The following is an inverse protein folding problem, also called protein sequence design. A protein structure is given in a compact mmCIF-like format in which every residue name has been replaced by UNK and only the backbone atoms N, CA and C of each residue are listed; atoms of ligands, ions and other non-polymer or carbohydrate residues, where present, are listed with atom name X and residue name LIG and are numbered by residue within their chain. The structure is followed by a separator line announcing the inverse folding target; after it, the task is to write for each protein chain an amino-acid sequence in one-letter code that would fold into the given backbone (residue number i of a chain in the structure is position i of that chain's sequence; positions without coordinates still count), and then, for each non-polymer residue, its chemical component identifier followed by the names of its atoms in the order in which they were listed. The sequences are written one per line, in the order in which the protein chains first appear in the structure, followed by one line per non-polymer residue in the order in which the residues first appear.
data_IF_418288572719
#
_entry.id   IF_418288572719
#
_cell.length_a   1.000
_cell.length_b   1.000
_cell.length_c   1.000
_cell.angle_alpha   90.00
_cell.angle_beta   90.00
_cell.angle_gamma   90.00
#
_symmetry.space_group_name_H-M   'P 1'
#
loop_
_entity.id
_entity.type
_entity.pdbx_description
1 polymer ?
#
# COMPACT_ATOMS: atom_id res chain seq x y z
N UNK A 1 50.43 -11.51 -35.33
CA UNK A 1 49.61 -10.45 -34.58
C UNK A 1 48.13 -10.63 -34.61
N UNK A 2 47.17 -10.18 -33.58
CA UNK A 2 45.71 -10.71 -34.64
C UNK A 2 45.18 -12.25 -33.74
N UNK A 3 45.04 -11.88 -32.24
CA UNK A 3 44.53 -13.22 -31.10
C UNK A 3 44.05 -12.32 -29.69
N UNK A 4 44.75 -11.62 -29.31
CA UNK A 4 44.35 -10.87 -28.38
C UNK A 4 43.89 -9.56 -27.85
N UNK A 5 43.27 -9.20 -29.15
CA UNK A 5 42.43 -7.49 -29.63
C UNK A 5 41.43 -8.10 -29.28
N UNK A 6 40.76 -9.07 -29.88
CA UNK A 6 39.33 -9.64 -29.86
C UNK A 6 38.81 -10.02 -28.90
N UNK A 7 39.41 -10.98 -27.94
CA UNK A 7 39.03 -11.23 -26.60
C UNK A 7 38.73 -9.75 -25.82
N UNK A 8 39.88 -8.80 -26.05
CA UNK A 8 39.30 -7.50 -24.89
C UNK A 8 38.22 -6.84 -25.56
N UNK A 9 38.22 -6.67 -26.56
CA UNK A 9 36.77 -5.98 -27.21
C UNK A 9 35.46 -6.80 -27.20
N UNK A 10 35.56 -7.73 -26.75
CA UNK A 10 34.10 -8.67 -26.66
C UNK A 10 33.44 -8.36 -24.98
N UNK A 11 34.43 -8.67 -24.02
CA UNK A 11 34.20 -8.61 -22.76
C UNK A 11 34.05 -7.21 -22.31
N UNK A 12 34.73 -6.19 -23.29
CA UNK A 12 33.99 -4.59 -22.48
C UNK A 12 32.63 -4.44 -23.25
N UNK A 13 31.99 -4.95 -24.54
CA UNK A 13 31.07 -5.01 -24.97
C UNK A 13 29.57 -5.85 -24.39
N UNK A 14 29.88 -6.79 -23.91
CA UNK A 14 29.35 -7.43 -22.36
C UNK A 14 29.18 -7.04 -21.33
N UNK A 15 30.29 -5.83 -21.12
CA UNK A 15 30.16 -5.26 -19.78
C UNK A 15 29.21 -3.85 -19.79
N UNK A 16 29.32 -3.28 -21.11
CA UNK A 16 28.06 -2.26 -21.24
C UNK A 16 26.96 -2.73 -21.48
N UNK A 17 26.36 -3.72 -22.24
CA UNK A 17 25.05 -3.74 -22.01
C UNK A 17 24.84 -4.20 -20.51
N UNK A 18 25.61 -4.63 -19.84
CA UNK A 18 24.75 -5.56 -18.52
C UNK A 18 24.45 -4.24 -17.42
N UNK A 19 24.81 -3.15 -17.60
CA UNK A 19 24.82 -1.61 -16.56
C UNK A 19 23.29 -1.17 -17.29
N UNK A 20 22.86 -1.21 -18.57
CA UNK A 20 21.64 -0.84 -18.63
C UNK A 20 20.38 -1.27 -17.91
N UNK A 21 20.41 -2.15 -17.27
CA UNK A 21 19.65 -2.60 -16.61
C UNK A 21 19.29 -2.10 -14.99
N UNK A 22 20.16 -1.50 -13.98
CA UNK A 22 19.81 -1.07 -13.14
C UNK A 22 18.73 -0.26 -13.06
N UNK A 23 17.42 -0.15 -13.53
CA UNK A 23 16.60 0.98 -12.97
C UNK A 23 16.88 1.45 -11.49
N UNK A 24 17.14 2.54 -11.86
CA UNK A 24 17.52 3.31 -10.23
C UNK A 24 16.67 2.51 -9.35
N UNK A 25 16.31 1.84 -8.40
CA UNK A 25 16.02 2.08 -7.06
C UNK A 25 15.09 3.36 -6.56
N UNK A 26 14.28 2.66 -6.77
CA UNK A 26 13.35 3.87 -6.63
C UNK A 26 13.53 4.46 -5.43
N UNK A 27 14.22 5.69 -5.15
CA UNK A 27 14.84 6.03 -3.94
C UNK A 27 13.61 6.39 -3.05
N UNK A 28 13.16 5.92 -1.73
CA UNK A 28 11.66 6.30 -1.25
C UNK A 28 12.73 6.72 0.12
N UNK A 29 12.20 7.81 0.90
CA UNK A 29 12.02 8.22 1.87
C UNK A 29 10.68 8.25 3.33
N UNK A 30 10.96 8.29 4.36
CA UNK A 30 10.01 8.18 5.25
C UNK A 30 9.47 9.83 5.01
N UNK A 31 8.07 9.39 5.10
CA UNK A 31 7.09 11.11 5.07
C UNK A 31 7.52 11.65 6.11
N UNK A 32 6.88 13.27 5.95
CA UNK A 32 6.77 14.11 7.25
C UNK A 32 5.01 13.75 7.10
N UNK A 33 4.70 14.30 8.33
CA UNK A 33 3.27 14.38 8.28
C UNK A 33 2.35 15.80 7.38
N UNK A 34 3.32 16.53 7.13
CA UNK A 34 3.17 17.81 6.25
C UNK A 34 3.20 16.83 4.32
N UNK A 35 3.66 15.94 4.13
CA UNK A 35 3.55 15.09 2.90
C UNK A 35 2.41 14.30 2.93
N UNK A 36 1.58 14.03 4.08
CA UNK A 36 0.46 13.51 3.73
C UNK A 36 -0.49 14.47 3.35
N UNK A 37 -0.82 15.43 3.49
CA UNK A 37 -1.65 16.71 4.01
C UNK A 37 -2.14 16.50 1.84
N UNK A 38 -3.48 16.75 2.11
CA UNK A 38 -4.53 17.29 0.99
C UNK A 38 -4.85 15.40 0.11
N UNK A 39 -5.72 15.98 -1.37
CA UNK A 39 -6.23 14.59 -1.69
C UNK A 39 -5.06 14.03 -2.36
N UNK A 40 -5.21 12.31 -2.50
CA UNK A 40 -4.34 11.09 -2.97
C UNK A 40 -5.02 10.31 -4.13
N UNK A 41 -4.92 9.92 -5.41
CA UNK A 41 -5.75 9.17 -6.17
C UNK A 41 -4.61 7.66 -6.41
N UNK A 42 -5.82 6.59 -5.95
CA UNK A 42 -4.52 5.09 -5.88
C UNK A 42 -4.76 4.50 -7.22
N UNK A 43 -3.38 3.91 -7.54
CA UNK A 43 -3.66 2.79 -8.55
C UNK A 43 -4.43 1.26 -8.15
N UNK A 44 -5.33 1.16 -7.46
CA UNK A 44 -5.45 -0.04 -6.60
C UNK A 44 -4.53 -0.86 -6.11
N UNK A 45 -5.81 -1.96 -5.17
CA UNK A 45 -4.47 -3.07 -4.49
C UNK A 45 -3.26 -3.93 -5.51
N UNK A 46 -2.37 -4.44 -4.90
CA UNK A 46 -1.44 -5.00 -5.16
C UNK A 46 -1.51 -6.12 -3.99
N UNK A 47 -1.09 -7.50 -4.22
CA UNK A 47 -0.72 -8.79 -3.47
C UNK A 47 0.00 -9.29 -3.60
N UNK A 48 0.69 -9.66 -2.81
CA UNK A 48 2.16 -10.93 -2.53
C UNK A 48 1.49 -11.44 -1.63
N UNK A 49 2.29 -12.97 -1.89
CA UNK A 49 2.24 -13.75 -0.63
C UNK A 49 3.16 -15.12 -0.95
N UNK A 50 3.66 -15.33 -0.19
CA UNK A 50 4.15 -16.42 0.12
C UNK A 50 3.32 -18.25 0.01
N UNK A 51 3.88 -18.94 -0.24
CA UNK A 51 3.37 -20.03 -0.39
C UNK A 51 2.15 -20.03 -1.26
N UNK A 52 1.38 -21.26 -1.11
CA UNK A 52 0.21 -21.20 -2.25
C UNK A 52 -0.53 -19.79 -2.53
N UNK A 53 -0.85 -19.80 -3.73
CA UNK A 53 -1.69 -19.02 -4.44
C UNK A 53 -2.81 -18.74 -3.42
N UNK A 54 -3.28 -17.29 -2.83
CA UNK A 54 -4.28 -16.71 -2.23
C UNK A 54 -5.26 -17.01 -3.39
N UNK A 55 -6.90 -17.59 -3.27
CA UNK A 55 -7.93 -17.57 -3.83
C UNK A 55 -8.43 -16.16 -3.71
N UNK A 56 -9.30 -15.93 -5.08
CA UNK A 56 -10.24 -14.78 -5.18
C UNK A 56 -11.16 -14.77 -3.98
N UNK A 57 -11.60 -15.48 -3.18
CA UNK A 57 -12.69 -15.09 -2.19
C UNK A 57 -11.78 -14.93 -0.57
N UNK A 58 -10.46 -15.42 -0.71
CA UNK A 58 -9.50 -14.88 0.25
C UNK A 58 -9.21 -13.38 0.36
N UNK A 59 -8.90 -12.82 -1.00
CA UNK A 59 -8.14 -11.89 -1.32
C UNK A 59 -9.55 -10.64 -1.17
N UNK A 60 -10.79 -11.16 -1.54
CA UNK A 60 -12.02 -9.80 -1.37
C UNK A 60 -12.48 -9.93 0.34
N UNK A 61 -11.51 -11.04 1.13
CA UNK A 61 -11.39 -10.58 2.68
C UNK A 61 -11.39 -9.37 3.26
N UNK A 62 -10.10 -8.78 2.12
CA UNK A 62 -9.10 -7.23 2.06
C UNK A 62 -9.83 -6.20 1.66
N UNK A 63 -10.52 -6.58 0.63
CA UNK A 63 -10.87 -5.65 -0.44
C UNK A 63 -11.46 -3.92 0.28
N UNK A 64 -11.74 -4.22 1.70
CA UNK A 64 -12.01 -3.13 2.51
C UNK A 64 -11.17 -2.15 2.68
N UNK A 65 -9.82 -2.66 2.55
CA UNK A 65 -8.60 -1.76 2.39
C UNK A 65 -8.11 -1.05 0.97
N UNK A 66 -8.95 -1.32 0.11
CA UNK A 66 -8.90 -0.54 -1.16
C UNK A 66 -9.67 0.65 -1.31
N UNK A 67 -9.04 1.75 -1.44
CA UNK A 67 -9.49 2.96 -1.60
C UNK A 67 -9.37 3.40 -3.29
N UNK A 68 -10.30 4.37 -3.62
CA UNK A 68 -9.91 5.28 -4.65
C UNK A 68 -9.28 6.48 -4.50
N UNK A 69 -9.75 7.17 -3.37
CA UNK A 69 -9.10 8.67 -3.20
C UNK A 69 -8.84 8.08 -1.22
N UNK A 70 -7.31 8.93 -0.88
CA UNK A 70 -7.63 9.02 0.25
C UNK A 70 -7.03 10.65 0.72
N UNK A 71 -8.03 11.41 1.49
CA UNK A 71 -7.30 13.12 1.48
C UNK A 71 -7.09 13.08 3.45
N UNK A 72 -6.35 13.69 3.55
CA UNK A 72 -5.87 13.88 4.78
C UNK A 72 -5.86 15.20 5.15
N UNK A 73 -6.09 15.50 6.23
CA UNK A 73 -6.53 17.17 7.13
C UNK A 73 -5.62 17.18 7.70
N UNK A 74 -5.23 18.58 7.80
CA UNK A 74 -4.47 19.42 8.79
C UNK A 74 -4.40 18.96 10.30
N UNK A 75 -5.94 18.58 10.81
CA UNK A 75 -6.45 18.28 11.88
C UNK A 75 -6.06 16.78 12.07
N UNK A 76 -5.12 15.93 11.21
CA UNK A 76 -5.36 14.58 12.03
C UNK A 76 -6.12 13.75 11.72
N UNK A 77 -7.38 14.48 11.21
CA UNK A 77 -8.67 13.51 10.12
C UNK A 77 -8.38 13.55 9.21
N UNK A 78 -9.00 12.02 8.36
CA UNK A 78 -8.78 11.36 7.03
C UNK A 78 -10.43 11.00 6.34
N UNK A 79 -10.65 10.66 5.11
CA UNK A 79 -11.44 10.55 4.53
C UNK A 79 -11.13 9.62 3.53
N UNK A 80 -11.51 8.30 3.10
CA UNK A 80 -11.02 7.44 2.36
C UNK A 80 -12.26 6.71 1.94
N UNK A 81 -12.33 6.91 0.55
CA UNK A 81 -13.18 6.74 -0.58
C UNK A 81 -13.28 5.52 -1.21
N UNK A 82 -14.20 4.64 -1.14
CA UNK A 82 -13.29 3.46 -2.14
C UNK A 82 -13.89 3.82 -3.67
N UNK A 83 -13.41 2.83 -4.19
CA UNK A 83 -13.95 2.46 -5.80
C UNK A 83 -15.09 2.52 -6.03
N UNK A 84 -15.96 3.46 -7.50
CA UNK A 84 -16.70 3.23 -7.50
C UNK A 84 -17.41 1.44 -8.07
N UNK A 85 -18.49 1.23 -7.44
CA UNK A 85 -19.10 -0.35 -7.58
C UNK A 85 -20.28 0.28 -8.43
N UNK A 86 -20.27 0.18 -9.51
CA UNK A 86 -21.58 0.57 -10.60
C UNK A 86 -22.59 -0.68 -10.22
N UNK A 87 -23.87 -0.49 -9.53
CA UNK A 87 -24.76 -1.45 -9.50
C UNK A 87 -25.55 -1.55 -10.46
N UNK A 88 -25.64 -0.27 -11.55
CA UNK A 88 -26.67 -0.58 -12.81
C UNK A 88 -26.53 0.93 -13.45
N UNK A 89 -26.83 0.87 -14.39
CA UNK A 89 -26.69 1.91 -15.63
C UNK A 89 -26.59 3.85 -14.57
N UNK A 90 -27.74 3.80 -13.33
CA UNK A 90 -27.81 4.87 -12.80
C UNK A 90 -27.87 4.50 -11.67
N UNK A 91 -26.43 4.11 -10.98
CA UNK A 91 -26.45 3.76 -9.81
C UNK A 91 -24.92 3.41 -9.65
N UNK A 92 -24.10 4.67 -9.08
CA UNK A 92 -22.84 4.14 -8.65
C UNK A 92 -22.71 3.63 -7.19
N UNK A 93 -22.22 3.37 -6.08
CA UNK A 93 -21.93 2.91 -4.88
C UNK A 93 -20.76 3.11 -4.54
N UNK A 94 -20.79 4.12 -3.47
CA UNK A 94 -19.37 4.31 -2.67
C UNK A 94 -19.43 4.34 -1.65
N UNK A 95 -18.39 3.49 -0.57
CA UNK A 95 -18.06 3.93 0.45
C UNK A 95 -16.90 4.73 1.21
N UNK A 96 -17.75 5.75 1.91
CA UNK A 96 -16.97 6.78 2.75
C UNK A 96 -16.67 6.15 4.25
N UNK A 97 -15.36 6.08 4.18
CA UNK A 97 -14.36 5.76 5.66
C UNK A 97 -13.92 7.00 6.46
N UNK A 98 -14.40 7.28 7.25
CA UNK A 98 -13.89 8.39 8.18
C UNK A 98 -13.18 7.79 9.59
N UNK A 99 -12.34 8.88 9.76
CA UNK A 99 -11.08 8.69 11.22
C UNK A 99 -10.52 10.17 11.24
N UNK A 100 -9.46 9.69 12.05
CA UNK A 100 -8.78 9.83 12.45
C UNK A 100 -6.78 9.30 12.07
N UNK A 101 -6.03 9.86 11.70
CA UNK A 101 -5.01 9.36 11.17
C UNK A 101 -3.59 10.23 12.12
N UNK A 102 -2.78 8.82 12.27
CA UNK A 102 -1.09 9.05 12.75
C UNK A 102 0.18 8.81 12.22
N UNK A 103 0.67 9.29 12.07
CA UNK A 103 2.08 8.97 11.43
C UNK A 103 3.51 9.11 12.36
N UNK A 104 3.76 7.98 12.60
CA UNK A 104 5.06 7.73 13.59
C UNK A 104 5.95 7.30 12.70
N UNK A 105 7.70 7.74 12.45
CA UNK A 105 8.03 7.00 11.46
C UNK A 105 7.69 6.64 10.20
N UNK A 106 7.75 5.60 9.94
CA UNK A 106 7.45 4.98 8.63
C UNK A 106 6.00 4.50 8.89
N UNK A 107 5.49 4.26 10.07
CA UNK A 107 3.77 3.57 9.84
C UNK A 107 2.81 4.76 10.14
N UNK A 108 2.09 5.10 8.98
CA UNK A 108 0.82 5.33 9.46
C UNK A 108 -0.15 4.54 9.93
N UNK A 109 -1.07 5.09 11.02
CA UNK A 109 -2.10 4.47 11.53
C UNK A 109 -3.38 4.94 11.40
N UNK A 110 -4.18 4.34 10.82
CA UNK A 110 -5.74 4.93 10.51
C UNK A 110 -6.92 4.37 11.54
N UNK A 111 -7.26 5.33 11.98
CA UNK A 111 -8.26 4.66 13.34
C UNK A 111 -9.78 4.76 12.77
N UNK A 112 -10.76 4.68 12.57
CA UNK A 112 -12.21 4.53 12.50
C UNK A 112 -12.76 4.04 13.46
N UNK A 113 -13.76 5.02 13.70
CA UNK A 113 -15.08 4.39 14.52
C UNK A 113 -16.03 4.10 13.32
N UNK A 114 -16.58 2.88 14.04
CA UNK A 114 -18.00 2.69 13.17
C UNK A 114 -19.30 3.76 14.12
N UNK A 115 -19.63 4.51 14.08
CA UNK A 115 -20.96 5.01 14.86
C UNK A 115 -22.03 4.25 15.37
N UNK A 116 -22.40 3.61 14.94
CA UNK A 116 -23.89 2.45 15.27
C UNK A 116 -23.01 1.63 16.04
N UNK A 117 -22.10 1.23 16.63
CA UNK A 117 -21.14 -0.05 17.20
C UNK A 117 -20.21 0.47 18.91
N UNK A 118 -19.47 2.04 17.73
CA UNK A 118 -18.73 2.52 18.57
C UNK A 118 -17.55 1.43 18.45
N UNK A 119 -17.24 0.88 18.03
CA UNK A 119 -16.14 0.17 17.69
C UNK A 119 -15.24 0.56 17.04
N UNK A 120 -14.08 0.48 17.88
CA UNK A 120 -12.72 1.50 17.23
C UNK A 120 -11.53 0.29 15.85
N UNK A 121 -11.56 0.43 15.35
CA UNK A 121 -10.57 -0.19 14.01
C UNK A 121 -9.21 1.10 13.93
N UNK A 122 -8.51 0.28 14.19
CA UNK A 122 -6.80 0.49 13.88
C UNK A 122 -6.59 0.06 12.19
N UNK A 123 -5.91 0.86 11.45
CA UNK A 123 -5.16 0.01 10.02
C UNK A 123 -3.71 0.58 9.83
N UNK A 124 -3.10 -0.26 9.76
CA UNK A 124 -1.64 0.07 10.21
C UNK A 124 -0.45 -0.08 8.77
N UNK A 125 0.03 0.35 8.06
CA UNK A 125 0.57 0.77 7.07
C UNK A 125 2.05 1.13 7.36
N UNK A 126 3.01 0.53 6.37
CA UNK A 126 4.18 1.22 6.23
C UNK A 126 3.57 2.25 5.33
N UNK A 127 4.40 3.12 5.54
CA UNK A 127 4.27 4.75 4.07
C UNK A 127 5.82 5.18 3.40
N UNK A 128 6.09 5.20 2.14
CA UNK A 128 6.88 5.24 1.86
C UNK A 128 6.87 6.27 0.74
N UNK A 129 7.72 7.58 0.71
CA UNK A 129 7.35 9.04 -0.17
C UNK A 129 8.63 8.47 -0.99
N UNK A 130 8.23 9.11 -2.27
CA UNK A 130 9.39 9.02 -3.34
C UNK A 130 9.92 10.34 -3.51
N UNK A 131 11.79 9.74 -3.57
CA UNK A 131 12.44 11.03 -3.45
C UNK A 131 12.42 11.67 -5.09
N UNK A 132 13.15 12.77 -4.59
CA UNK A 132 12.84 13.72 -5.51
C UNK A 132 11.22 14.39 -5.82
N UNK A 133 10.24 14.48 -5.36
CA UNK A 133 9.08 15.17 -5.32
C UNK A 133 8.84 16.38 -3.99
N UNK A 134 10.18 16.67 -4.49
CA UNK A 134 10.04 17.75 -3.21
C UNK A 134 9.34 19.05 -3.41
N UNK A 135 9.59 19.57 -5.04
CA UNK A 135 8.66 20.44 -5.85
C UNK A 135 7.32 20.17 -5.43
N UNK A 136 6.96 21.27 -5.27
CA UNK A 136 5.21 21.70 -5.63
C UNK A 136 4.65 21.52 -6.88
N UNK A 137 5.72 21.04 -7.75
CA UNK A 137 5.21 21.19 -9.07
C UNK A 137 5.68 19.58 -9.97
N UNK A 138 6.09 18.74 -9.37
CA UNK A 138 6.07 17.08 -9.52
C UNK A 138 4.88 16.50 -9.04
N UNK A 139 4.66 15.91 -9.89
CA UNK A 139 3.87 14.26 -9.96
C UNK A 139 4.28 13.83 -8.33
N UNK A 140 3.75 13.85 -7.19
CA UNK A 140 4.55 13.40 -6.01
C UNK A 140 3.41 12.05 -5.65
N UNK A 141 4.29 10.76 -5.20
CA UNK A 141 4.65 9.39 -5.33
C UNK A 141 4.19 9.19 -3.80
N UNK A 142 3.25 8.43 -3.14
CA UNK A 142 3.58 8.01 -1.68
C UNK A 142 3.25 6.43 -2.26
N UNK A 143 3.77 5.72 -1.39
CA UNK A 143 3.72 4.21 -1.40
C UNK A 143 2.94 3.60 0.49
N UNK A 144 1.74 3.20 0.19
CA UNK A 144 1.42 2.70 1.50
C UNK A 144 1.76 1.08 1.78
N UNK A 145 1.49 0.28 2.17
CA UNK A 145 2.22 -0.93 2.69
C UNK A 145 1.46 -1.55 3.83
N UNK A 146 0.86 -2.81 3.48
CA UNK A 146 0.41 -3.23 4.80
C UNK A 146 0.86 -4.74 4.90
N UNK A 147 1.34 -5.37 5.70
CA UNK A 147 2.27 -6.20 5.80
C UNK A 147 1.33 -7.90 6.80
N UNK A 148 1.42 -8.63 6.79
CA UNK A 148 1.46 -10.14 7.33
C UNK A 148 0.85 -9.39 9.25
N UNK A 149 2.31 -9.00 9.48
CA UNK A 149 2.49 -8.54 10.83
C UNK A 149 1.80 -7.13 11.24
N UNK A 150 1.58 -6.49 10.53
CA UNK A 150 0.78 -5.16 10.66
C UNK A 150 -0.75 -5.49 10.64
N UNK A 151 -1.30 -6.17 9.94
CA UNK A 151 -2.50 -6.76 9.71
C UNK A 151 -3.13 -7.95 10.52
N UNK A 152 -1.98 -8.88 11.09
CA UNK A 152 -2.06 -9.05 12.26
C UNK A 152 -2.24 -8.34 13.75
N UNK A 153 -1.52 -7.32 13.68
CA UNK A 153 -1.82 -6.68 15.01
C UNK A 153 -3.16 -5.40 14.57
N UNK A 154 -3.59 -5.04 13.61
CA UNK A 154 -5.05 -4.65 13.24
C UNK A 154 -6.18 -5.43 13.67
N UNK A 155 -5.92 -6.89 13.34
CA UNK A 155 -6.64 -7.81 13.61
C UNK A 155 -6.64 -8.12 15.28
N UNK A 156 -5.40 -7.93 15.81
CA UNK A 156 -5.01 -7.91 17.49
C UNK A 156 -6.42 -7.29 18.39
N UNK A 157 -6.21 -5.87 17.82
CA UNK A 157 -7.31 -4.78 18.70
C UNK A 157 -8.73 -5.18 18.08
N UNK A 158 -9.09 -5.93 17.56
CA UNK A 158 -10.32 -6.38 17.20
C UNK A 158 -11.38 -7.51 18.39
N UNK A 159 -12.41 -7.62 18.35
CA UNK A 159 -12.97 -8.50 18.75
C UNK A 159 -12.98 -9.91 18.81
N UNK A 160 -11.98 -10.90 19.43
CA UNK A 160 -11.39 -12.34 18.55
C UNK A 160 -12.35 -13.59 18.64
N UNK A 161 -13.41 -13.22 19.03
CA UNK A 161 -14.77 -14.12 18.76
C UNK A 161 -15.10 -13.92 17.46
N UNK A 162 -15.04 -12.57 17.07
CA UNK A 162 -15.75 -12.45 15.63
C UNK A 162 -15.30 -13.15 14.94
N UNK A 163 -16.06 -14.52 14.02
CA UNK A 163 -15.80 -15.20 13.34
C UNK A 163 -14.73 -14.75 11.77
N UNK A 164 -14.90 -13.62 11.31
CA UNK A 164 -14.29 -12.70 10.63
C UNK A 164 -12.69 -12.47 10.73
N UNK A 165 -12.47 -12.28 11.65
CA UNK A 165 -11.05 -11.90 12.68
C UNK A 165 -10.80 -13.62 12.87
N UNK A 166 -11.20 -14.78 13.14
CA UNK A 166 -10.68 -15.61 13.22
C UNK A 166 -10.29 -16.06 12.03
N UNK A 167 -10.96 -16.36 10.70
CA UNK A 167 -10.55 -16.90 9.15
C UNK A 167 -9.99 -16.07 8.80
N UNK A 168 -9.87 -14.73 8.87
CA UNK A 168 -8.66 -13.74 8.09
C UNK A 168 -7.34 -14.13 9.06
N UNK A 169 -7.43 -14.36 10.58
CA UNK A 169 -6.13 -14.48 10.84
C UNK A 169 -5.77 -15.91 10.93
N UNK A 170 -6.41 -16.79 10.32
CA UNK A 170 -5.82 -18.50 10.35
C UNK A 170 -5.30 -18.49 9.22
N UNK A 171 -6.13 -17.69 7.70
CA UNK A 171 -5.66 -17.40 6.33
C UNK A 171 -3.77 -16.69 6.38
N UNK A 172 -4.02 -15.56 6.85
CA UNK A 172 -2.57 -15.07 7.68
C UNK A 172 -1.28 -15.94 8.01
N UNK A 173 -1.80 -16.46 9.26
CA UNK A 173 -0.71 -18.18 9.82
C UNK A 173 -0.35 -18.45 8.49
N UNK A 174 -1.38 -19.02 7.64
CA UNK A 174 -1.04 -19.86 7.09
C UNK A 174 0.32 -19.60 6.03
N UNK A 175 0.02 -18.32 5.50
CA UNK A 175 1.85 -17.61 4.89
C UNK A 175 2.90 -17.37 5.43
N UNK A 176 3.65 -17.92 4.77
CA UNK A 176 5.32 -17.31 5.18
C UNK A 176 5.27 -15.41 5.07
N UNK A 177 4.54 -15.29 3.66
CA UNK A 177 4.72 -13.31 3.71
C UNK A 177 3.82 -13.03 3.06
N UNK A 178 2.69 -12.07 3.44
CA UNK A 178 1.63 -11.43 2.74
C UNK A 178 1.76 -10.12 2.63
N UNK A 179 1.61 -9.14 2.09
CA UNK A 179 1.96 -7.91 1.25
C UNK A 179 0.37 -7.36 0.74
N UNK A 180 -0.25 -6.14 1.05
CA UNK A 180 -1.10 -5.49 0.38
C UNK A 180 -0.40 -4.01 0.43
N UNK A 181 -0.43 -3.70 -1.16
CA UNK A 181 0.48 -2.17 -1.54
C UNK A 181 -0.23 -2.00 -2.10
N UNK A 182 -0.78 -0.49 -2.04
CA UNK A 182 -1.34 0.91 -3.01
C UNK A 182 -0.46 1.95 -3.16
N UNK A 183 0.16 2.45 -4.47
CA UNK A 183 0.00 3.53 -4.61
C UNK A 183 -0.95 4.83 -4.52
N UNK A 184 0.00 5.71 -4.10
CA UNK A 184 -0.73 7.27 -4.44
C UNK A 184 0.15 8.11 -5.02
N UNK A 185 -0.94 8.79 -5.83
CA UNK A 185 -0.58 9.80 -6.33
C UNK A 185 -1.48 11.46 -6.56
N UNK A 186 -0.22 12.34 -6.41
CA UNK A 186 -1.27 14.10 -6.48
C UNK A 186 -0.36 14.66 -7.15
#
# INVERSE_FOLDING_TARGET
MNAKITTIAKLVGCLVLVLVGCRKEEDYRQPNPVDLLGSWTTSGLTFESGGLAPTNAQLADFKNLEANTYTFNFDSTYVKRSRDSVVSNNLVVVRLERGTYKLSNDTLVLTTSDTPTQTIQNTYYHCYFKTGNESPLSLQTLIIRTTKELLLKSLDEQIQTDPAVQKKRAFLNARDMFKITQTLYR
#
